data_IF_687919928513
#
_entry.id   IF_687919928513
#
_cell.length_a   1.000
_cell.length_b   1.000
_cell.length_c   1.000
_cell.angle_alpha   90.00
_cell.angle_beta   90.00
_cell.angle_gamma   90.00
#
_symmetry.space_group_name_H-M   'P 1'
#
loop_
_entity.id
_entity.type
_entity.pdbx_description
1 polymer ?
#
# COMPACT_ATOMS: atom_id res chain seq x y z
N UNK A 1 15.56 -50.34 35.03
CA UNK A 1 14.63 -49.20 33.98
C UNK A 1 15.51 -48.54 33.28
N UNK A 2 15.48 -48.82 32.38
CA UNK A 2 16.74 -48.15 31.10
C UNK A 2 15.97 -46.08 30.77
N UNK A 3 17.35 -45.68 31.05
CA UNK A 3 17.15 -44.06 31.02
C UNK A 3 16.76 -43.67 30.00
N UNK A 4 16.55 -44.27 28.48
CA UNK A 4 16.11 -44.14 27.39
C UNK A 4 14.80 -44.20 27.18
N UNK A 5 14.52 -44.41 27.91
CA UNK A 5 12.77 -44.87 28.09
C UNK A 5 11.69 -43.51 29.12
N UNK A 6 13.07 -43.16 30.26
CA UNK A 6 12.48 -41.90 30.96
C UNK A 6 12.84 -40.21 29.89
N UNK A 7 13.22 -40.63 28.95
CA UNK A 7 13.93 -39.15 28.25
C UNK A 7 12.45 -39.10 27.09
N UNK A 8 11.64 -40.27 26.66
CA UNK A 8 10.72 -40.39 25.74
C UNK A 8 9.51 -39.83 26.52
N UNK A 9 9.55 -40.49 27.48
CA UNK A 9 7.84 -39.97 28.33
C UNK A 9 7.90 -38.37 28.79
N UNK A 10 9.34 -37.94 29.02
CA UNK A 10 9.84 -36.53 29.28
C UNK A 10 9.29 -35.42 28.00
N UNK A 11 9.73 -35.84 27.11
CA UNK A 11 9.30 -35.07 25.57
C UNK A 11 7.67 -35.08 25.05
N UNK A 12 6.75 -36.29 25.42
CA UNK A 12 5.45 -36.67 25.35
C UNK A 12 4.92 -35.57 26.24
N UNK A 13 5.47 -34.79 27.52
CA UNK A 13 4.78 -34.21 28.78
C UNK A 13 4.38 -32.50 28.57
N UNK A 14 5.33 -32.08 27.16
CA UNK A 14 5.25 -30.57 26.53
C UNK A 14 4.29 -30.54 25.53
N UNK A 15 3.58 -31.38 24.73
CA UNK A 15 2.48 -30.95 24.12
C UNK A 15 1.15 -30.45 25.36
N UNK A 16 1.15 -29.56 25.51
CA UNK A 16 -0.34 -29.43 25.82
C UNK A 16 -0.94 -28.38 24.79
N UNK A 17 -2.46 -29.50 24.79
CA UNK A 17 -2.93 -28.49 24.10
C UNK A 17 -3.84 -27.58 24.60
N UNK A 18 -3.41 -25.67 24.26
CA UNK A 18 -3.93 -24.20 24.00
C UNK A 18 -5.34 -25.26 23.80
N UNK A 19 -6.54 -25.49 24.65
CA UNK A 19 -8.05 -25.43 24.21
C UNK A 19 -8.12 -23.60 23.97
N UNK A 20 -8.40 -23.19 23.18
CA UNK A 20 -8.95 -21.77 22.70
C UNK A 20 -10.24 -22.17 23.01
N UNK A 21 -10.73 -21.37 23.93
CA UNK A 21 -12.14 -21.71 24.54
C UNK A 21 -13.12 -20.77 23.20
N UNK A 22 -14.44 -20.89 22.73
CA UNK A 22 -15.14 -20.99 22.00
C UNK A 22 -15.53 -18.93 22.18
N UNK A 23 -14.17 -18.37 21.51
CA UNK A 23 -14.08 -16.93 21.53
C UNK A 23 -15.57 -16.20 20.34
N UNK A 24 -16.58 -15.02 20.76
CA UNK A 24 -17.27 -15.12 20.80
C UNK A 24 -17.63 -14.71 19.01
N UNK A 25 -18.75 -15.10 18.89
CA UNK A 25 -19.26 -14.95 17.36
C UNK A 25 -19.28 -13.86 17.49
N UNK A 26 -18.69 -12.88 16.76
CA UNK A 26 -19.03 -11.67 16.10
C UNK A 26 -19.16 -11.60 14.69
N UNK A 27 -20.44 -12.29 14.34
CA UNK A 27 -20.44 -12.17 13.00
C UNK A 27 -20.40 -10.59 12.79
N UNK A 28 -19.26 -10.15 12.72
CA UNK A 28 -18.88 -9.19 11.68
C UNK A 28 -19.10 -9.49 9.89
N UNK A 29 -20.43 -9.54 9.19
CA UNK A 29 -20.37 -9.59 8.12
C UNK A 29 -19.36 -8.81 7.42
N UNK A 30 -18.38 -9.29 7.56
CA UNK A 30 -16.93 -8.64 6.85
C UNK A 30 -17.66 -8.48 5.40
N UNK A 31 -18.61 -7.48 4.82
CA UNK A 31 -18.79 -6.92 3.47
C UNK A 31 -16.86 -7.09 2.88
N UNK A 32 -16.96 -7.88 2.13
CA UNK A 32 -15.82 -7.99 1.18
C UNK A 32 -15.25 -6.34 1.14
N UNK A 33 -13.73 -5.73 1.60
CA UNK A 33 -13.72 -4.98 1.24
C UNK A 33 -14.28 -4.43 -0.31
N UNK A 34 -14.96 -3.33 -0.85
CA UNK A 34 -15.52 -2.83 -1.66
C UNK A 34 -14.13 -2.59 -1.96
N UNK A 35 -13.66 -3.28 -3.64
CA UNK A 35 -12.90 -2.60 -3.90
C UNK A 35 -12.75 -1.14 -4.36
N UNK A 36 -11.60 -0.56 -3.37
CA UNK A 36 -11.78 0.79 -2.98
C UNK A 36 -11.59 1.44 -4.73
N UNK A 37 -12.22 1.97 -5.34
CA UNK A 37 -12.10 3.09 -6.77
C UNK A 37 -10.86 3.50 -6.22
N UNK A 38 -9.82 3.28 -7.74
CA UNK A 38 -8.59 3.12 -7.84
C UNK A 38 -8.72 4.84 -7.51
N UNK A 39 -7.46 5.15 -6.14
CA UNK A 39 -7.76 6.70 -6.09
C UNK A 39 -6.77 7.40 -7.03
N UNK A 40 -7.86 8.53 -6.63
CA UNK A 40 -7.64 9.99 -8.46
C UNK A 40 -5.67 9.95 -8.54
N UNK A 41 -5.42 10.31 -9.13
CA UNK A 41 -3.83 11.19 -8.99
C UNK A 41 -4.03 12.42 -8.42
N UNK A 42 -3.29 13.05 -7.74
CA UNK A 42 -3.10 14.13 -7.29
C UNK A 42 -1.73 14.46 -7.20
N UNK A 43 -1.46 15.78 -6.67
CA UNK A 43 -0.26 15.99 -6.69
C UNK A 43 -0.30 17.59 -5.16
N UNK A 44 0.93 17.67 -4.75
CA UNK A 44 0.82 18.92 -3.65
C UNK A 44 1.54 19.43 -4.34
N UNK A 45 2.01 21.22 -4.50
CA UNK A 45 2.92 22.37 -4.54
C UNK A 45 3.01 23.09 -3.47
N UNK A 46 3.85 23.48 -2.93
CA UNK A 46 3.81 23.97 -1.25
C UNK A 46 5.03 25.19 -2.03
N UNK A 47 4.68 26.55 -1.17
CA UNK A 47 5.84 27.39 -0.84
C UNK A 47 5.73 27.65 0.51
N UNK A 48 6.34 28.70 0.85
CA UNK A 48 5.87 29.73 2.31
C UNK A 48 4.74 29.70 2.28
N UNK A 49 4.10 30.17 1.96
CA UNK A 49 2.58 31.16 1.96
C UNK A 49 1.69 30.04 1.91
N UNK A 50 1.72 29.24 0.44
CA UNK A 50 0.65 28.61 0.40
C UNK A 50 0.92 26.97 0.07
N UNK A 51 -0.15 26.37 0.10
CA UNK A 51 -0.12 25.06 -0.31
C UNK A 51 -1.36 25.01 -1.36
N UNK A 52 -1.19 23.50 -2.42
CA UNK A 52 -1.94 23.88 -3.60
C UNK A 52 -1.97 22.53 -3.78
N UNK A 53 -3.18 21.31 -3.33
CA UNK A 53 -3.44 20.30 -3.70
C UNK A 53 -4.51 20.02 -5.24
N UNK A 54 -4.12 19.68 -6.04
CA UNK A 54 -4.72 19.04 -7.27
C UNK A 54 -5.24 17.78 -7.48
N UNK A 55 -6.22 17.74 -7.72
CA UNK A 55 -6.99 15.88 -7.96
C UNK A 55 -7.44 16.34 -10.10
N UNK A 56 -6.63 15.19 -10.14
CA UNK A 56 -7.03 14.83 -11.76
C UNK A 56 -8.25 14.25 -11.66
N UNK A 57 -9.04 13.94 -12.42
CA UNK A 57 -10.21 13.10 -12.94
C UNK A 57 -10.65 13.15 -14.01
N UNK A 58 -9.64 12.49 -14.92
CA UNK A 58 -9.91 12.45 -16.27
C UNK A 58 -9.18 13.87 -17.03
N UNK A 59 -10.11 14.24 -17.58
CA UNK A 59 -9.03 15.90 -18.15
C UNK A 59 -9.41 17.08 -17.07
N UNK A 60 -10.56 16.50 -15.81
CA UNK A 60 -10.82 17.74 -14.96
C UNK A 60 -9.84 18.05 -13.80
N UNK A 61 -9.20 19.05 -14.01
CA UNK A 61 -8.43 19.61 -12.63
C UNK A 61 -9.23 20.48 -11.45
N UNK A 62 -9.44 19.45 -10.59
CA UNK A 62 -10.31 20.37 -9.01
C UNK A 62 -8.24 20.43 -8.19
N UNK A 63 -9.10 21.87 -7.55
CA UNK A 63 -7.49 22.53 -6.71
C UNK A 63 -7.84 22.94 -6.00
N UNK A 64 -7.60 22.81 -4.81
CA UNK A 64 -7.60 23.55 -3.36
C UNK A 64 -6.09 23.94 -2.78
N UNK A 65 -6.70 25.71 -2.39
CA UNK A 65 -5.44 26.55 -2.18
C UNK A 65 -5.32 26.62 -0.15
N UNK A 66 -4.40 26.55 0.12
CA UNK A 66 -4.66 26.33 1.63
C UNK A 66 -3.41 27.31 1.87
N UNK A 67 -3.31 28.49 2.86
CA UNK A 67 -2.73 28.67 3.74
C UNK A 67 -1.57 27.45 4.53
N UNK A 68 -0.42 27.76 3.66
CA UNK A 68 1.16 26.72 4.92
C UNK A 68 0.74 26.51 6.35
N UNK A 69 0.67 28.23 6.57
CA UNK A 69 0.82 27.78 7.97
C UNK A 69 -0.52 28.06 9.20
N UNK A 70 -1.52 27.73 8.33
CA UNK A 70 -2.61 27.98 9.02
C UNK A 70 -3.61 26.29 8.65
N UNK A 71 -3.13 26.16 7.12
CA UNK A 71 -4.15 25.34 6.53
C UNK A 71 -5.27 26.10 5.99
N UNK A 72 -5.88 27.17 6.71
CA UNK A 72 -6.91 27.92 6.13
C UNK A 72 -7.17 28.13 4.65
N UNK A 73 -8.57 27.82 4.16
CA UNK A 73 -8.69 27.84 2.90
C UNK A 73 -8.57 29.36 2.54
N UNK A 74 -7.59 29.42 1.23
CA UNK A 74 -7.78 30.47 0.41
C UNK A 74 -8.90 30.65 -0.90
N UNK A 75 -9.82 31.28 -0.62
CA UNK A 75 -11.04 31.17 -1.56
C UNK A 75 -10.85 32.05 -2.70
N UNK A 76 -10.46 33.20 -2.35
CA UNK A 76 -10.07 34.51 -3.32
C UNK A 76 -8.96 34.90 -3.53
N UNK A 77 -8.71 34.09 -4.89
CA UNK A 77 -6.98 34.31 -5.29
C UNK A 77 -7.51 33.79 -6.94
N UNK A 78 -5.95 34.68 -7.31
CA UNK A 78 -6.07 34.18 -9.21
C UNK A 78 -4.82 33.18 -9.11
N UNK A 79 -5.17 32.13 -9.91
CA UNK A 79 -4.36 30.72 -10.11
C UNK A 79 -3.38 30.38 -11.21
N UNK A 80 -2.50 30.66 -11.87
CA UNK A 80 -1.96 30.36 -13.03
C UNK A 80 -1.09 29.21 -13.13
N UNK A 81 -1.35 27.94 -13.66
CA UNK A 81 -0.88 26.83 -13.24
C UNK A 81 -0.30 26.15 -14.32
N UNK A 82 1.13 25.77 -14.80
CA UNK A 82 1.60 24.82 -16.02
C UNK A 82 1.64 23.44 -15.19
N UNK A 83 1.03 22.43 -16.09
CA UNK A 83 0.95 20.92 -15.63
C UNK A 83 1.12 20.33 -17.33
N UNK A 84 2.07 19.62 -17.03
CA UNK A 84 2.66 18.29 -18.76
C UNK A 84 2.73 19.57 -20.17
N UNK A 85 2.70 20.84 -19.64
CA UNK A 85 3.38 21.78 -20.90
C UNK A 85 2.15 22.91 -20.85
N UNK A 86 1.34 22.21 -20.34
CA UNK A 86 -0.16 23.60 -20.71
C UNK A 86 -0.13 23.95 -19.39
N UNK A 87 -0.39 25.19 -19.95
CA UNK A 87 -1.02 26.55 -19.71
C UNK A 87 -2.34 26.66 -18.96
N UNK A 88 -2.79 26.59 -17.90
CA UNK A 88 -3.93 26.48 -17.31
C UNK A 88 -4.52 28.06 -16.68
N UNK A 89 -5.56 28.11 -16.81
CA UNK A 89 -6.18 29.20 -15.61
C UNK A 89 -7.02 28.97 -15.00
N UNK A 90 -7.12 28.05 -14.05
CA UNK A 90 -8.57 27.83 -13.08
C UNK A 90 -9.21 28.55 -12.29
N UNK A 91 -10.68 28.83 -12.65
CA UNK A 91 -11.45 29.36 -12.21
C UNK A 91 -11.75 28.66 -10.93
N UNK A 92 -12.39 30.36 -10.02
CA UNK A 92 -12.69 29.82 -8.47
C UNK A 92 -14.17 29.08 -8.96
N UNK A 93 -14.54 28.23 -7.71
CA UNK A 93 -15.73 27.59 -7.59
C UNK A 93 -16.90 28.10 -6.17
N UNK A 94 -17.48 27.95 -6.49
CA UNK A 94 -18.74 28.54 -5.16
C UNK A 94 -18.36 27.80 -3.96
N UNK A 95 -17.55 26.56 -4.14
CA UNK A 95 -17.37 25.49 -2.86
C UNK A 95 -15.64 25.85 -2.13
N UNK A 96 -15.59 27.13 -2.93
CA UNK A 96 -14.08 27.46 -2.80
C UNK A 96 -12.77 26.74 -3.14
N UNK A 97 -12.96 25.95 -3.86
CA UNK A 97 -11.93 25.05 -4.59
C UNK A 97 -11.91 26.21 -6.07
N UNK A 98 -10.90 25.42 -6.97
CA UNK A 98 -10.65 26.06 -8.28
C UNK A 98 -10.71 25.05 -9.28
N UNK A 99 -11.18 25.41 -10.23
CA UNK A 99 -11.34 24.17 -11.56
C UNK A 99 -10.44 24.38 -12.51
N UNK A 100 -10.15 23.44 -13.50
CA UNK A 100 -9.49 23.71 -14.50
C UNK A 100 -9.72 22.54 -15.70
N UNK A 101 -9.29 22.72 -16.95
CA UNK A 101 -9.69 21.28 -18.07
C UNK A 101 -8.57 21.45 -18.77
N UNK A 102 -7.87 20.28 -18.76
CA UNK A 102 -6.85 19.80 -19.47
C UNK A 102 -7.54 19.58 -21.15
N UNK A 103 -6.37 19.77 -22.46
CA UNK A 103 -6.96 19.49 -23.50
C UNK A 103 -7.01 18.39 -24.00
N UNK A 104 -5.90 17.47 -23.22
CA UNK A 104 -6.17 16.03 -23.09
C UNK A 104 -5.70 15.63 -21.82
N UNK A 105 -5.99 14.02 -21.56
CA UNK A 105 -5.21 13.57 -20.54
C UNK A 105 -4.13 13.40 -20.53
N UNK A 106 -2.86 13.63 -19.99
CA UNK A 106 -1.47 13.33 -19.81
C UNK A 106 -1.25 12.09 -19.62
N UNK A 107 -0.10 11.89 -20.65
CA UNK A 107 0.53 10.40 -20.92
C UNK A 107 1.16 9.83 -19.10
N UNK A 108 1.18 8.49 -19.14
CA UNK A 108 1.62 8.04 -17.86
C UNK A 108 3.00 8.48 -17.79
N UNK A 109 3.68 9.03 -16.67
CA UNK A 109 4.83 9.60 -16.40
C UNK A 109 4.56 10.59 -15.21
N UNK A 110 5.95 11.14 -14.98
CA UNK A 110 5.94 12.23 -13.56
C UNK A 110 5.82 13.55 -14.33
N UNK A 111 4.76 14.25 -14.05
CA UNK A 111 4.62 15.81 -14.28
C UNK A 111 4.92 16.77 -13.22
N UNK A 112 6.32 17.96 -14.07
CA UNK A 112 6.15 19.25 -13.25
C UNK A 112 5.31 19.61 -13.15
N UNK A 113 4.86 20.25 -11.69
CA UNK A 113 3.57 21.21 -11.73
C UNK A 113 4.51 22.33 -11.19
N UNK A 114 3.83 23.69 -12.12
CA UNK A 114 3.88 25.39 -11.38
C UNK A 114 2.98 25.55 -11.43
N UNK A 115 2.69 26.25 -9.88
CA UNK A 115 1.65 27.44 -10.10
C UNK A 115 2.32 28.67 -8.96
N UNK A 116 1.39 29.71 -9.82
CA UNK A 116 1.61 31.37 -9.58
C UNK A 116 0.28 31.22 -8.55
N UNK A 117 0.35 32.16 -7.32
CA UNK A 117 -1.01 32.24 -6.74
C UNK A 117 -0.51 33.69 -6.35
N UNK A 118 -1.98 34.62 -6.83
CA UNK A 118 -2.00 36.20 -6.43
C UNK A 118 -3.35 35.93 -5.92
N UNK A 119 -3.10 36.24 -4.16
CA UNK A 119 -4.33 36.08 -3.32
C UNK A 119 -3.96 37.70 -2.60
N UNK A 120 -4.70 38.64 -2.86
CA UNK A 120 -4.67 40.00 -2.66
C UNK A 120 -3.43 40.74 -2.39
N UNK A 121 -2.51 40.74 -1.61
CA UNK A 121 -1.41 41.54 -1.62
C UNK A 121 -0.20 40.44 -1.32
N UNK A 122 -0.53 38.87 -1.47
CA UNK A 122 0.33 37.98 -1.33
C UNK A 122 0.32 37.51 -2.80
N UNK A 123 1.71 37.71 -3.29
CA UNK A 123 2.03 36.16 -4.25
C UNK A 123 3.29 35.41 -4.05
N UNK A 124 2.71 34.73 -5.20
CA UNK A 124 4.05 32.87 -4.81
C UNK A 124 4.18 32.28 -5.86
N UNK A 125 5.24 31.74 -6.10
CA UNK A 125 5.34 30.46 -6.74
C UNK A 125 5.81 29.40 -6.15
N UNK A 126 4.67 28.29 -6.72
CA UNK A 126 4.68 26.75 -6.01
C UNK A 126 5.12 26.14 -6.73
N UNK A 127 5.89 25.11 -6.56
CA UNK A 127 6.37 23.42 -7.45
C UNK A 127 6.11 22.48 -6.71
N UNK A 128 5.85 21.09 -8.08
CA UNK A 128 5.67 20.10 -7.26
C UNK A 128 5.12 19.10 -8.16
N UNK A 129 4.82 17.54 -8.22
CA UNK A 129 4.82 16.53 -9.54
C UNK A 129 3.80 15.78 -9.27
N UNK A 130 3.29 15.92 -10.53
CA UNK A 130 1.76 14.86 -10.67
C UNK A 130 2.53 13.46 -10.80
N UNK A 131 2.40 12.33 -10.23
CA UNK A 131 2.73 11.47 -11.24
C UNK A 131 1.52 10.31 -11.40
N UNK A 132 1.61 10.17 -12.61
CA UNK A 132 0.30 9.36 -13.25
C UNK A 132 0.83 7.76 -13.96
N UNK A 133 1.93 7.48 -12.93
CA UNK A 133 2.27 5.98 -13.44
C UNK A 133 1.25 5.09 -12.18
N UNK A 134 0.58 4.17 -12.89
CA UNK A 134 -1.02 3.91 -12.54
C UNK A 134 -0.81 3.14 -11.53
N UNK A 135 -0.64 3.27 -10.44
CA UNK A 135 -0.68 2.72 -9.07
C UNK A 135 -0.32 0.98 -9.32
N UNK A 136 0.61 0.46 -9.34
CA UNK A 136 1.06 -0.66 -9.69
C UNK A 136 0.43 -1.09 -8.27
N UNK A 137 -0.34 -1.80 -8.43
CA UNK A 137 -1.00 -2.62 -7.51
C UNK A 137 0.20 -3.79 -7.25
N UNK A 138 0.96 -3.31 -6.31
CA UNK A 138 1.75 -4.58 -6.16
C UNK A 138 1.19 -5.81 -5.70
N UNK A 139 1.09 -6.74 -6.88
CA UNK A 139 0.29 -8.03 -6.53
C UNK A 139 1.16 -8.52 -6.08
N UNK A 140 0.46 -8.35 -4.27
CA UNK A 140 1.09 -9.66 -3.81
C UNK A 140 0.77 -10.74 -3.70
N UNK A 141 1.51 -11.05 -4.76
CA UNK A 141 1.41 -12.76 -5.22
C UNK A 141 1.50 -13.53 -3.65
N UNK A 142 0.13 -13.87 -4.18
CA UNK A 142 -0.19 -14.72 -2.56
C UNK A 142 1.14 -15.49 -2.36
N UNK A 143 1.95 -15.67 -1.07
CA UNK A 143 2.75 -16.24 -1.22
C UNK A 143 2.39 -17.88 -0.68
N UNK A 144 2.90 -19.02 -2.25
CA UNK A 144 2.32 -20.26 -1.96
C UNK A 144 2.52 -21.19 -0.79
N UNK A 145 1.94 -20.67 0.47
CA UNK A 145 2.47 -21.64 1.27
C UNK A 145 2.06 -22.91 1.58
N UNK A 146 0.93 -23.71 0.31
CA UNK A 146 0.74 -24.40 0.24
C UNK A 146 2.11 -25.63 -0.63
N UNK A 147 2.95 -24.69 -1.56
CA UNK A 147 4.24 -24.97 -2.53
C UNK A 147 5.03 -25.30 -1.25
N UNK A 148 5.33 -24.56 -0.19
CA UNK A 148 6.09 -24.45 0.76
C UNK A 148 6.26 -25.67 1.62
N UNK A 149 4.54 -25.77 2.30
CA UNK A 149 4.69 -26.74 3.11
C UNK A 149 4.07 -28.69 2.50
N UNK A 150 4.25 -28.37 1.34
CA UNK A 150 4.46 -29.86 0.13
C UNK A 150 6.08 -30.24 0.29
N UNK A 151 6.97 -28.92 -0.62
CA UNK A 151 8.66 -29.19 0.07
C UNK A 151 8.69 -29.66 1.64
N UNK A 152 8.45 -28.90 2.35
CA UNK A 152 8.70 -29.55 3.50
C UNK A 152 8.29 -31.10 4.33
N UNK A 153 6.91 -30.95 3.21
CA UNK A 153 6.22 -32.47 3.34
C UNK A 153 7.37 -33.55 2.95
N UNK A 154 8.22 -33.65 1.58
CA UNK A 154 9.08 -34.54 1.20
C UNK A 154 10.09 -34.38 1.38
N UNK A 155 10.60 -33.14 2.09
CA UNK A 155 11.69 -33.11 3.05
C UNK A 155 12.22 -34.22 4.00
N UNK A 156 10.77 -33.83 4.84
CA UNK A 156 10.39 -34.97 6.36
C UNK A 156 10.56 -36.21 6.07
N UNK A 157 9.97 -36.71 4.90
CA UNK A 157 9.72 -37.76 4.57
C UNK A 157 11.01 -38.75 4.14
N UNK A 158 11.83 -37.77 3.33
CA UNK A 158 13.04 -38.28 3.02
C UNK A 158 14.48 -38.53 4.27
N UNK A 159 14.18 -37.58 5.01
CA UNK A 159 14.87 -38.02 6.43
C UNK A 159 14.48 -39.31 7.22
N UNK A 160 13.14 -39.29 7.45
CA UNK A 160 12.57 -40.28 7.77
C UNK A 160 13.23 -41.94 7.05
N UNK A 161 12.79 -41.89 5.93
CA UNK A 161 13.23 -42.83 4.94
C UNK A 161 14.78 -43.16 4.95
N UNK A 162 15.74 -42.16 5.14
CA UNK A 162 17.09 -42.27 5.19
C UNK A 162 17.60 -42.81 6.77
N UNK A 163 16.59 -42.41 7.48
CA UNK A 163 17.37 -42.40 9.13
C UNK A 163 16.70 -44.18 8.94
N UNK A 164 15.35 -44.82 8.61
CA UNK A 164 15.13 -46.50 8.33
C UNK A 164 16.41 -47.10 7.71
N UNK A 165 16.76 -46.80 6.86
CA UNK A 165 18.13 -47.26 5.97
C UNK A 165 18.92 -47.54 6.42
N UNK A 166 19.57 -46.45 7.14
CA UNK A 166 20.90 -46.34 7.91
C UNK A 166 20.90 -47.22 9.55
N UNK A 167 19.42 -47.35 9.97
CA UNK A 167 19.46 -48.13 11.16
C UNK A 167 19.40 -49.77 10.89
N UNK A 168 18.58 -49.68 9.63
CA UNK A 168 18.65 -51.32 8.77
C UNK A 168 19.84 -51.82 8.35
N UNK A 169 20.75 -50.88 8.09
CA UNK A 169 22.25 -51.23 7.11
C UNK A 169 23.13 -51.77 8.96
N UNK A 170 23.04 -50.92 9.76
CA UNK A 170 23.60 -50.93 10.49
C UNK A 170 23.23 -52.73 11.92
N UNK A 171 21.95 -52.97 11.50
CA UNK A 171 21.30 -54.73 12.09
C UNK A 171 22.09 -55.47 11.34
N UNK A 172 22.45 -55.42 10.16
CA UNK A 172 22.53 -56.33 8.84
C UNK A 172 23.99 -56.75 8.65
N UNK A 173 24.95 -55.96 9.58
CA UNK A 173 26.59 -56.57 10.00
C UNK A 173 26.86 -56.72 11.02
N UNK A 174 25.98 -57.63 11.59
CA UNK A 174 26.62 -58.25 12.82
C UNK A 174 25.87 -59.87 12.90
N UNK A 175 26.51 -60.66 11.88
CA UNK A 175 26.41 -62.14 11.57
C UNK A 175 27.80 -62.76 10.93
#
# INVERSE_FOLDING_TARGET
>A
MNPQHLLIALALLLVHPTWAGPGHDHDHDHDAPNASAPAQPRFVASSELFELVGVLEGKALTLYLDRADSNAPVTAATLELELAGAQLKPQPQADGSFRAELAAVPAAGVHAVTATVMAGEDADLLAGELDLHGQAHEEHEPRNWKRLGLWAGFALLALIGAGTALRMRQKGGAA
#
